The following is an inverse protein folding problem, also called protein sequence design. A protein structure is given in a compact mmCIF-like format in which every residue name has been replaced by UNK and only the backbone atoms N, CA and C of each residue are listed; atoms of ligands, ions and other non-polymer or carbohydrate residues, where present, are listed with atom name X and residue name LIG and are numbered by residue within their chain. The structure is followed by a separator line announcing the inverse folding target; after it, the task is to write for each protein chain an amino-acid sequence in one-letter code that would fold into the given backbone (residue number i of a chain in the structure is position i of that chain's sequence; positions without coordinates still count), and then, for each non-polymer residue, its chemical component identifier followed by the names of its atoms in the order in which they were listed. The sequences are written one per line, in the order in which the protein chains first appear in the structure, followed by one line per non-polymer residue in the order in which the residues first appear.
data_IF_541507245402
#
_entry.id   IF_541507245402
#
_cell.length_a   1.000
_cell.length_b   1.000
_cell.length_c   1.000
_cell.angle_alpha   90.00
_cell.angle_beta   90.00
_cell.angle_gamma   90.00
#
_symmetry.space_group_name_H-M   'P 1'
#
loop_
_entity.id
_entity.type
_entity.pdbx_description
1 polymer ?
#
# COMPACT_ATOMS: atom_id res chain seq x y z
N UNK A 1 22.81 -30.74 62.06
CA UNK A 1 21.84 -29.92 61.83
C UNK A 1 22.17 -29.12 60.55
N UNK A 2 21.41 -29.62 59.64
CA UNK A 2 22.01 -28.59 57.95
C UNK A 2 20.78 -27.79 57.67
N UNK A 3 21.26 -26.87 57.26
CA UNK A 3 20.64 -25.32 56.81
C UNK A 3 21.52 -24.29 56.63
N UNK A 4 21.57 -23.41 55.31
CA UNK A 4 20.88 -23.39 53.87
C UNK A 4 22.04 -22.58 53.08
N UNK A 5 22.05 -23.01 51.87
CA UNK A 5 22.66 -22.62 50.70
C UNK A 5 21.82 -21.03 50.24
N UNK A 6 22.17 -19.71 50.15
CA UNK A 6 21.79 -18.53 49.63
C UNK A 6 21.85 -18.43 47.94
N UNK A 7 21.21 -18.71 47.12
CA UNK A 7 21.23 -18.31 45.72
C UNK A 7 21.22 -16.85 45.49
N UNK A 8 22.21 -16.20 44.82
CA UNK A 8 22.46 -15.25 44.22
C UNK A 8 21.70 -14.61 43.67
N UNK A 9 21.11 -12.94 43.92
CA UNK A 9 19.95 -12.36 43.44
C UNK A 9 20.74 -12.54 41.93
N UNK A 10 19.46 -12.92 41.43
CA UNK A 10 19.12 -12.93 39.67
C UNK A 10 19.15 -11.95 39.55
N UNK A 11 20.23 -10.59 38.64
CA UNK A 11 19.96 -9.60 37.98
C UNK A 11 18.93 -9.59 36.95
N UNK A 12 17.76 -9.12 36.71
CA UNK A 12 16.62 -9.34 36.35
C UNK A 12 17.45 -8.42 35.17
N UNK A 13 17.76 -9.12 33.91
CA UNK A 13 17.70 -8.48 32.92
C UNK A 13 16.27 -7.80 32.82
N UNK A 14 15.82 -6.10 32.86
CA UNK A 14 14.58 -5.69 32.36
C UNK A 14 14.91 -6.02 30.53
N UNK A 15 13.86 -6.73 29.89
CA UNK A 15 13.67 -6.75 28.92
C UNK A 15 13.02 -5.41 28.96
N UNK A 16 14.18 -4.45 28.37
CA UNK A 16 13.30 -3.40 27.34
C UNK A 16 12.49 -3.84 26.20
N UNK A 17 10.98 -3.80 26.70
CA UNK A 17 9.97 -3.81 25.38
C UNK A 17 10.52 -2.80 24.53
N UNK A 18 11.51 -2.81 23.73
CA UNK A 18 11.81 -2.13 22.68
C UNK A 18 10.96 -2.41 21.64
N UNK A 19 10.55 -1.35 21.17
CA UNK A 19 9.85 -1.81 19.96
C UNK A 19 10.35 -2.01 18.75
N UNK A 20 10.19 -3.45 18.27
CA UNK A 20 10.87 -4.12 17.05
C UNK A 20 11.41 -2.86 15.98
N UNK A 21 12.58 -3.39 15.54
CA UNK A 21 12.89 -2.43 14.55
C UNK A 21 12.40 -2.51 13.29
N UNK A 22 11.91 -3.81 13.00
CA UNK A 22 10.46 -3.70 12.03
C UNK A 22 9.28 -3.26 12.30
N UNK A 23 9.12 -3.24 13.85
CA UNK A 23 8.01 -2.47 13.90
C UNK A 23 8.09 -0.31 13.93
N UNK A 24 9.33 -0.24 14.26
CA UNK A 24 9.82 1.42 13.92
C UNK A 24 9.68 1.63 11.96
N UNK A 25 10.38 0.59 11.25
CA UNK A 25 10.68 0.75 9.70
C UNK A 25 9.46 0.41 9.17
N UNK A 26 8.38 -0.70 9.48
CA UNK A 26 6.69 -0.63 9.17
C UNK A 26 6.34 1.09 9.67
N UNK A 27 6.37 1.77 10.56
CA UNK A 27 5.66 2.78 11.01
C UNK A 27 6.69 3.88 9.97
N UNK A 28 7.55 4.19 9.66
CA UNK A 28 8.45 4.75 9.27
C UNK A 28 7.79 4.93 7.46
N UNK A 29 7.91 3.45 7.00
CA UNK A 29 6.97 3.03 5.96
C UNK A 29 6.28 4.08 5.89
N UNK A 30 4.93 3.51 6.84
CA UNK A 30 3.40 3.84 6.57
C UNK A 30 3.17 5.60 6.45
N UNK A 31 4.36 5.93 7.30
CA UNK A 31 4.09 7.56 7.26
C UNK A 31 4.92 8.54 6.32
N UNK A 32 5.67 7.77 5.49
CA UNK A 32 6.12 8.27 4.23
C UNK A 32 4.98 7.89 3.23
N UNK A 33 4.69 6.77 3.29
CA UNK A 33 3.18 6.51 2.24
C UNK A 33 2.03 7.41 2.32
N UNK A 34 1.83 8.00 3.62
CA UNK A 34 0.89 9.36 3.64
C UNK A 34 1.50 10.78 3.63
N UNK A 35 2.59 11.11 3.63
CA UNK A 35 2.64 12.60 3.59
C UNK A 35 2.73 12.77 2.43
N UNK A 36 2.84 12.49 1.29
CA UNK A 36 3.39 13.36 -0.36
C UNK A 36 2.45 12.30 -1.47
N UNK A 37 1.63 11.37 -1.27
CA UNK A 37 1.17 10.36 -2.40
C UNK A 37 -0.23 11.35 -3.36
N UNK A 38 0.15 11.43 -4.71
CA UNK A 38 -0.76 12.18 -5.63
C UNK A 38 -2.05 11.15 -5.86
N UNK A 39 -3.04 11.72 -5.30
CA UNK A 39 -4.34 10.86 -5.90
C UNK A 39 -4.96 10.57 -7.00
N UNK A 40 -5.11 9.36 -7.45
CA UNK A 40 -5.62 8.67 -8.50
C UNK A 40 -6.91 9.42 -9.08
N UNK A 41 -6.99 10.39 -9.43
CA UNK A 41 -8.59 10.61 -10.20
C UNK A 41 -8.64 10.50 -11.30
N UNK A 42 -10.44 10.84 -11.84
CA UNK A 42 -10.85 11.15 -13.29
C UNK A 42 -9.73 12.07 -14.67
N UNK A 43 -9.47 13.01 -13.59
CA UNK A 43 -9.07 14.43 -14.75
C UNK A 43 -7.60 13.69 -15.16
N UNK A 44 -6.48 13.19 -14.17
CA UNK A 44 -5.78 12.89 -14.24
C UNK A 44 -5.43 11.39 -15.04
N UNK A 45 -6.63 10.84 -15.22
CA UNK A 45 -6.08 9.43 -16.13
C UNK A 45 -6.75 9.96 -17.59
N UNK A 46 -7.81 10.95 -17.61
CA UNK A 46 -7.95 11.30 -19.28
C UNK A 46 -7.04 12.30 -19.83
N UNK A 47 -6.21 12.97 -18.98
CA UNK A 47 -4.63 14.14 -19.41
C UNK A 47 -4.09 13.13 -19.68
N UNK A 48 -3.74 12.03 -18.64
CA UNK A 48 -2.59 11.40 -18.56
C UNK A 48 -2.47 10.52 -20.20
N UNK A 49 -3.43 9.94 -20.69
CA UNK A 49 -3.76 9.17 -21.34
C UNK A 49 -4.32 9.47 -22.76
N UNK A 50 -4.67 11.07 -23.29
CA UNK A 50 -4.90 11.86 -24.02
C UNK A 50 -6.53 11.16 -24.28
N UNK A 51 -7.53 11.03 -23.35
CA UNK A 51 -8.47 10.96 -23.93
C UNK A 51 -9.80 11.49 -23.44
N UNK A 52 -10.57 11.65 -24.28
CA UNK A 52 -12.11 12.82 -23.86
C UNK A 52 -12.43 12.04 -23.03
N UNK A 53 -12.95 10.42 -23.33
CA UNK A 53 -14.16 9.92 -22.54
C UNK A 53 -13.58 8.36 -21.97
N UNK A 54 -14.28 8.49 -20.76
CA UNK A 54 -13.71 7.05 -19.95
C UNK A 54 -13.61 6.18 -20.53
N UNK A 55 -14.63 5.84 -21.48
CA UNK A 55 -14.77 4.63 -21.94
C UNK A 55 -14.02 4.26 -22.86
N UNK A 56 -13.23 5.31 -23.65
CA UNK A 56 -12.00 4.76 -24.53
C UNK A 56 -11.01 4.45 -23.89
N UNK A 57 -10.99 4.58 -22.56
CA UNK A 57 -9.53 3.43 -21.54
C UNK A 57 -10.22 2.13 -21.48
N UNK A 58 -9.05 1.60 -22.34
CA UNK A 58 -9.03 -0.08 -22.14
C UNK A 58 -7.34 -0.50 -21.02
N UNK A 59 -6.03 0.46 -21.04
CA UNK A 59 -5.52 0.28 -20.62
C UNK A 59 -4.63 1.42 -20.06
N UNK A 60 -4.23 1.19 -18.67
CA UNK A 60 -4.18 2.11 -17.89
C UNK A 60 -2.62 1.93 -17.14
N UNK A 61 -1.84 3.06 -17.75
CA UNK A 61 -0.38 3.28 -17.27
C UNK A 61 0.36 4.07 -16.45
N UNK A 62 0.29 3.97 -15.03
CA UNK A 62 0.33 5.13 -13.96
C UNK A 62 1.53 4.79 -13.03
N UNK A 63 2.50 4.09 -13.94
CA UNK A 63 3.64 4.04 -12.78
C UNK A 63 4.65 4.97 -12.52
N UNK A 64 5.03 4.51 -11.13
CA UNK A 64 5.83 5.93 -11.09
C UNK A 64 5.21 7.17 -10.51
N UNK A 65 3.87 7.22 -10.66
CA UNK A 65 3.19 8.42 -10.57
C UNK A 65 3.46 8.79 -8.79
N UNK A 66 4.03 8.12 -7.96
CA UNK A 66 3.73 8.40 -6.66
C UNK A 66 2.74 8.62 -6.48
N UNK A 67 1.76 7.53 -6.34
CA UNK A 67 0.09 7.47 -5.84
C UNK A 67 0.29 6.62 -4.88
N UNK A 68 -0.61 7.32 -3.48
CA UNK A 68 -0.55 6.99 -2.66
C UNK A 68 -2.46 6.70 -2.30
N UNK A 69 -3.11 7.21 -2.96
CA UNK A 69 -4.86 7.03 -2.83
C UNK A 69 -5.81 7.05 -4.58
N UNK A 70 -6.75 6.14 -3.84
CA UNK A 70 -7.68 6.18 -5.26
C UNK A 70 -8.84 6.99 -4.88
N UNK A 71 -9.60 7.70 -6.12
CA UNK A 71 -10.79 8.53 -5.94
C UNK A 71 -11.96 7.39 -6.28
N UNK A 72 -12.46 6.42 -5.98
CA UNK A 72 -12.98 5.50 -6.36
C UNK A 72 -14.70 6.01 -7.59
N UNK A 73 -15.10 7.07 -6.88
CA UNK A 73 -15.94 6.86 -7.33
C UNK A 73 -16.17 8.12 -8.89
N UNK A 74 -14.92 8.61 -8.90
CA UNK A 74 -14.42 9.15 -10.43
C UNK A 74 -13.97 7.70 -11.33
N UNK A 75 -13.29 6.86 -10.81
CA UNK A 75 -12.32 5.59 -11.92
C UNK A 75 -13.76 4.46 -11.88
N UNK A 76 -15.15 5.13 -10.81
CA UNK A 76 -16.15 3.62 -12.12
C UNK A 76 -16.87 4.18 -12.61
N UNK A 77 -16.50 5.16 -13.83
CA UNK A 77 -16.86 5.67 -14.99
C UNK A 77 -15.92 4.66 -16.39
N UNK A 78 -14.59 4.20 -15.75
CA UNK A 78 -13.92 3.89 -16.77
C UNK A 78 -14.45 2.41 -16.97
N UNK A 79 -15.43 1.70 -17.39
CA UNK A 79 -16.23 0.84 -17.37
C UNK A 79 -14.78 -0.38 -18.20
N UNK A 80 -13.81 -0.29 -19.26
CA UNK A 80 -13.65 -0.76 -20.19
C UNK A 80 -12.25 -1.05 -19.86
N UNK A 81 -12.04 -0.53 -18.67
CA UNK A 81 -10.31 -0.47 -18.14
C UNK A 81 -10.31 -2.35 -17.68
N UNK A 82 -9.23 -2.95 -18.68
CA UNK A 82 -8.90 -4.03 -18.50
C UNK A 82 -7.51 -4.37 -18.11
N UNK A 83 -6.71 -3.72 -17.92
CA UNK A 83 -5.14 -3.81 -17.86
C UNK A 83 -4.97 -2.56 -16.90
N UNK A 84 -4.40 -2.65 -15.79
CA UNK A 84 -3.93 -1.47 -15.22
C UNK A 84 -2.23 -1.58 -14.52
N UNK A 85 -1.19 -0.72 -15.22
CA UNK A 85 0.11 -0.67 -14.43
C UNK A 85 0.12 0.25 -13.38
N UNK A 86 0.38 0.06 -11.94
CA UNK A 86 0.29 0.77 -11.11
C UNK A 86 1.42 0.49 -10.60
N UNK A 87 2.87 0.05 -10.95
CA UNK A 87 4.15 -0.20 -10.29
C UNK A 87 5.11 0.97 -9.88
N UNK A 88 5.67 0.85 -9.18
CA UNK A 88 6.09 1.73 -8.67
C UNK A 88 5.55 3.03 -7.56
N UNK A 89 4.66 2.70 -6.85
CA UNK A 89 3.59 3.18 -6.14
C UNK A 89 3.18 3.24 -4.84
N UNK A 90 2.21 3.41 -4.30
CA UNK A 90 2.52 3.14 -2.57
C UNK A 90 1.06 2.65 -2.72
N UNK A 91 0.10 2.13 -3.49
CA UNK A 91 -1.15 1.35 -3.42
C UNK A 91 -1.11 0.28 -2.72
N UNK A 92 -2.54 0.31 -2.62
CA UNK A 92 -2.91 -1.49 -2.05
C UNK A 92 -4.17 -1.96 -3.19
N UNK A 93 -3.89 -3.38 -3.09
CA UNK A 93 -5.03 -3.85 -3.65
C UNK A 93 -6.79 -3.62 -3.96
N UNK A 94 -7.13 -3.76 -2.88
CA UNK A 94 -8.49 -2.93 -2.75
C UNK A 94 -8.87 -1.56 -3.32
N UNK A 95 -7.94 -0.59 -3.63
CA UNK A 95 -8.64 0.53 -4.11
C UNK A 95 -9.02 0.22 -5.91
N UNK A 96 -8.56 -0.69 -6.52
CA UNK A 96 -8.54 -1.31 -7.70
C UNK A 96 -10.10 -2.25 -7.93
N UNK A 97 -10.61 -2.52 -7.02
CA UNK A 97 -12.14 -2.88 -6.73
C UNK A 97 -13.00 -2.13 -8.01
N UNK A 98 -13.03 -0.64 -8.18
CA UNK A 98 -13.45 -0.02 -8.94
C UNK A 98 -13.89 -0.14 -10.49
N UNK A 99 -13.14 -0.94 -10.92
CA UNK A 99 -12.37 -1.27 -11.99
C UNK A 99 -13.73 -2.43 -12.46
N UNK A 100 -14.46 -2.65 -13.12
CA UNK A 100 -15.28 -3.79 -13.01
C UNK A 100 -14.87 -4.38 -14.35
N UNK A 101 -14.10 -4.31 -15.65
CA UNK A 101 -13.72 -5.27 -16.03
C UNK A 101 -12.38 -5.30 -16.00
N UNK A 102 -11.74 -5.54 -14.69
CA UNK A 102 -10.20 -5.49 -14.52
C UNK A 102 -9.46 -7.07 -14.49
N UNK A 103 -9.03 -7.55 -15.50
CA UNK A 103 -8.30 -8.72 -15.81
C UNK A 103 -6.74 -9.01 -15.23
N UNK A 104 -6.18 -7.91 -15.08
CA UNK A 104 -4.71 -7.77 -15.20
C UNK A 104 -4.28 -6.75 -14.04
N UNK A 105 -3.36 -6.57 -12.98
CA UNK A 105 -3.27 -5.32 -12.32
C UNK A 105 -1.54 -6.25 -11.69
N UNK A 106 -1.14 -4.92 -12.74
CA UNK A 106 0.57 -4.86 -11.98
C UNK A 106 0.64 -3.83 -10.45
N UNK A 107 1.21 -4.14 -9.92
CA UNK A 107 1.86 -3.58 -8.39
C UNK A 107 2.99 -3.78 -8.07
N UNK A 108 3.17 -4.42 -8.36
CA UNK A 108 5.41 -4.69 -8.75
C UNK A 108 5.62 -3.13 -8.06
N UNK A 109 6.76 -3.22 -6.91
CA UNK A 109 7.36 -2.45 -6.02
C UNK A 109 6.35 -1.06 -5.25
N UNK A 110 4.72 -1.82 -4.82
CA UNK A 110 4.33 -0.93 -4.24
C UNK A 110 4.51 -1.18 -2.95
N UNK A 111 5.39 -1.93 -2.37
CA UNK A 111 5.30 -2.12 -0.54
C UNK A 111 4.29 -3.06 -0.22
N UNK A 112 3.82 -4.10 -1.06
CA UNK A 112 2.49 -4.70 -0.03
C UNK A 112 3.23 -6.15 0.33
N UNK A 113 3.42 -5.83 2.03
CA UNK A 113 3.61 -7.12 2.92
C UNK A 113 2.50 -8.18 3.24
N UNK A 114 1.20 -7.58 3.10
CA UNK A 114 0.55 -8.57 3.15
C UNK A 114 -0.81 -8.21 2.59
N UNK A 115 -1.65 -9.21 2.46
CA UNK A 115 -2.88 -9.37 1.23
C UNK A 115 -4.13 -9.83 2.52
N UNK A 116 -4.99 -9.05 2.88
CA UNK A 116 -6.51 -9.21 3.46
C UNK A 116 -7.00 -9.54 2.44
N UNK A 117 -7.73 -10.88 2.22
CA UNK A 117 -9.26 -10.92 1.77
C UNK A 117 -10.45 -11.01 3.03
N UNK A 118 -11.51 -10.02 2.94
CA UNK A 118 -12.59 -9.98 3.82
C UNK A 118 -13.55 -10.71 3.44
#
# INVERSE_FOLDING_TARGET
MARAFQPARRTQRRREEGTSLWQLDYRRQENIRKLDGTTLDKPFLLESHCVDEPSLLCFVDIRGQKLGSLKPEDLKEFKNVAYVNASLNSLSLGLFSCFVALRELNLTLNGICSLAFD
#
